data_IF_779946232921
#
_entry.id   IF_779946232921
#
_cell.length_a   1.000
_cell.length_b   1.000
_cell.length_c   1.000
_cell.angle_alpha   90.00
_cell.angle_beta   90.00
_cell.angle_gamma   90.00
#
_symmetry.space_group_name_H-M   'P 1'
#
loop_
_entity.id
_entity.type
_entity.pdbx_description
1 polymer ?
#
# COMPACT_ATOMS: atom_id res chain seq x y z
N UNK A 1 -11.36 -68.26 -44.43
CA UNK A 1 -12.51 -67.36 -43.87
C UNK A 1 -12.46 -66.86 -42.32
N UNK A 2 -12.42 -67.77 -41.64
CA UNK A 2 -12.18 -67.61 -40.27
C UNK A 2 -10.72 -66.82 -39.69
N UNK A 3 -10.04 -67.28 -39.99
CA UNK A 3 -8.46 -66.02 -39.68
C UNK A 3 -8.56 -65.24 -40.25
N UNK A 4 -8.97 -64.60 -41.23
CA UNK A 4 -8.99 -63.56 -41.50
C UNK A 4 -9.99 -62.40 -40.28
N UNK A 5 -10.70 -62.90 -40.29
CA UNK A 5 -12.25 -61.89 -39.17
C UNK A 5 -11.53 -61.94 -37.88
N UNK A 6 -10.69 -62.94 -37.43
CA UNK A 6 -9.19 -62.69 -36.19
C UNK A 6 -8.23 -61.74 -35.76
N UNK A 7 -7.77 -61.28 -37.24
CA UNK A 7 -6.56 -60.30 -37.66
C UNK A 7 -7.36 -59.06 -37.90
N UNK A 8 -8.65 -58.68 -38.62
CA UNK A 8 -9.51 -57.96 -38.50
C UNK A 8 -10.10 -56.93 -37.40
N UNK A 9 -10.24 -58.08 -36.30
CA UNK A 9 -10.84 -57.65 -35.00
C UNK A 9 -9.92 -57.55 -34.11
N UNK A 10 -8.36 -58.00 -34.23
CA UNK A 10 -7.17 -57.57 -33.77
C UNK A 10 -6.86 -56.35 -33.49
N UNK A 11 -6.73 -56.14 -35.28
CA UNK A 11 -6.03 -54.68 -35.52
C UNK A 11 -7.16 -53.56 -35.12
N UNK A 12 -8.64 -53.73 -35.05
CA UNK A 12 -9.68 -52.80 -35.07
C UNK A 12 -9.22 -52.61 -33.24
N UNK A 13 -9.00 -53.48 -32.48
CA UNK A 13 -8.60 -53.09 -31.01
C UNK A 13 -7.19 -52.47 -30.81
N UNK A 14 -6.60 -52.80 -31.54
CA UNK A 14 -5.08 -52.08 -31.73
C UNK A 14 -5.34 -50.56 -32.40
N UNK A 15 -5.87 -49.94 -32.99
CA UNK A 15 -5.89 -48.88 -33.37
C UNK A 15 -6.89 -48.12 -32.55
N UNK A 16 -7.56 -48.37 -31.56
CA UNK A 16 -8.25 -47.43 -30.69
C UNK A 16 -7.26 -46.52 -30.16
N UNK A 17 -6.92 -45.25 -29.90
CA UNK A 17 -6.04 -44.29 -29.56
C UNK A 17 -6.61 -44.45 -27.67
N UNK A 18 -5.73 -45.04 -26.80
CA UNK A 18 -6.54 -44.80 -25.46
C UNK A 18 -6.20 -43.09 -25.48
N UNK A 19 -7.00 -42.19 -25.26
CA UNK A 19 -7.29 -41.14 -24.68
C UNK A 19 -6.86 -41.25 -23.68
N UNK A 20 -6.05 -40.80 -23.54
CA UNK A 20 -5.00 -39.91 -21.68
C UNK A 20 -5.83 -38.71 -21.67
N UNK A 21 -7.32 -38.61 -20.89
CA UNK A 21 -8.01 -37.78 -20.63
C UNK A 21 -6.73 -37.10 -19.02
N UNK A 22 -6.01 -36.14 -19.85
CA UNK A 22 -5.42 -35.43 -18.47
C UNK A 22 -6.30 -34.93 -17.41
N UNK A 23 -6.58 -34.94 -16.58
CA UNK A 23 -7.52 -34.28 -15.82
C UNK A 23 -7.64 -32.46 -16.04
N UNK A 24 -8.61 -32.04 -16.74
CA UNK A 24 -9.05 -30.73 -16.46
C UNK A 24 -9.59 -30.65 -15.52
N UNK A 25 -9.09 -29.28 -15.22
CA UNK A 25 -9.98 -28.51 -13.56
C UNK A 25 -11.12 -28.88 -13.51
N UNK A 26 -11.53 -28.95 -12.12
CA UNK A 26 -13.19 -28.59 -11.67
C UNK A 26 -13.96 -27.25 -12.53
N UNK A 27 -14.34 -27.16 -13.26
CA UNK A 27 -15.96 -25.58 -13.55
C UNK A 27 -16.94 -25.99 -12.90
N UNK A 28 -17.12 -24.86 -12.23
CA UNK A 28 -18.67 -24.37 -12.10
C UNK A 28 -18.99 -23.03 -12.70
N UNK A 29 -19.33 -23.42 -14.13
CA UNK A 29 -19.33 -22.37 -14.90
C UNK A 29 -20.70 -22.11 -15.43
N UNK A 30 -21.42 -20.82 -15.06
CA UNK A 30 -23.25 -20.86 -15.77
C UNK A 30 -23.14 -20.67 -17.16
N UNK A 31 -21.88 -20.46 -17.85
CA UNK A 31 -21.63 -19.75 -19.00
C UNK A 31 -20.73 -21.33 -20.27
N UNK A 32 -20.66 -22.40 -19.77
CA UNK A 32 -20.24 -23.52 -20.19
C UNK A 32 -19.03 -23.25 -20.59
N UNK A 33 -18.12 -22.08 -20.02
CA UNK A 33 -16.64 -22.40 -20.45
C UNK A 33 -16.27 -23.12 -19.56
N UNK A 34 -15.00 -23.70 -20.41
CA UNK A 34 -14.01 -24.61 -19.68
C UNK A 34 -13.08 -23.97 -18.61
N UNK A 35 -12.93 -24.80 -17.85
CA UNK A 35 -11.76 -24.24 -16.79
C UNK A 35 -10.73 -23.21 -17.26
N UNK A 36 -10.49 -22.37 -16.82
CA UNK A 36 -8.68 -21.93 -16.81
C UNK A 36 -7.55 -22.76 -16.65
N UNK A 37 -6.71 -22.75 -17.52
CA UNK A 37 -5.20 -24.26 -17.33
C UNK A 37 -4.81 -23.57 -16.45
N UNK A 38 -4.61 -23.03 -15.77
CA UNK A 38 -4.23 -22.56 -14.48
C UNK A 38 -5.01 -22.90 -12.98
N UNK A 39 -6.09 -23.60 -13.02
CA UNK A 39 -6.80 -23.48 -12.19
C UNK A 39 -6.99 -25.35 -12.02
N UNK A 40 -7.10 -25.76 -10.65
CA UNK A 40 -7.77 -26.99 -10.34
C UNK A 40 -9.07 -26.95 -10.11
N UNK A 41 -9.89 -25.61 -9.91
CA UNK A 41 -11.43 -25.16 -9.29
C UNK A 41 -11.49 -23.74 -9.71
N UNK A 42 -12.43 -23.50 -10.92
CA UNK A 42 -12.50 -22.40 -11.77
C UNK A 42 -14.42 -22.31 -11.26
N UNK A 43 -14.77 -20.70 -10.90
CA UNK A 43 -16.01 -20.78 -10.66
C UNK A 43 -16.58 -19.43 -11.12
N UNK A 44 -17.47 -19.52 -12.14
CA UNK A 44 -17.85 -18.43 -12.55
C UNK A 44 -19.29 -18.27 -12.95
N UNK A 45 -20.13 -17.40 -12.37
CA UNK A 45 -21.31 -16.52 -12.30
C UNK A 45 -21.59 -15.24 -12.50
N UNK A 46 -22.13 -14.94 -13.06
CA UNK A 46 -22.92 -13.51 -13.26
C UNK A 46 -24.01 -13.00 -11.84
N UNK A 47 -24.67 -14.27 -11.54
CA UNK A 47 -25.52 -14.03 -10.17
C UNK A 47 -25.67 -15.10 -9.37
N UNK A 48 -24.55 -15.40 -9.67
CA UNK A 48 -24.76 -16.53 -7.88
C UNK A 48 -23.12 -16.07 -7.53
N UNK A 49 -22.48 -16.45 -6.05
CA UNK A 49 -21.40 -16.51 -5.76
C UNK A 49 -20.70 -18.00 -4.94
N UNK A 50 -20.00 -18.14 -4.01
CA UNK A 50 -19.15 -19.12 -3.74
C UNK A 50 -19.85 -19.05 -1.97
N UNK A 51 -20.92 -19.77 -1.56
CA UNK A 51 -21.00 -20.38 -0.02
C UNK A 51 -19.64 -20.80 0.64
N UNK A 52 -18.81 -20.35 1.29
CA UNK A 52 -17.75 -21.11 2.04
C UNK A 52 -18.54 -21.22 3.57
N UNK A 53 -18.46 -22.65 3.91
CA UNK A 53 -18.37 -23.12 5.12
C UNK A 53 -18.31 -22.13 6.18
N UNK A 54 -19.80 -21.63 6.78
CA UNK A 54 -20.75 -20.97 7.59
C UNK A 54 -20.64 -21.41 8.88
N UNK A 55 -19.65 -20.97 10.11
CA UNK A 55 -19.89 -21.59 11.53
C UNK A 55 -19.56 -20.54 12.82
N UNK A 56 -19.75 -21.12 13.77
CA UNK A 56 -19.86 -19.95 14.88
C UNK A 56 -18.08 -19.97 15.51
N UNK A 57 -17.81 -19.10 16.01
CA UNK A 57 -15.86 -18.95 16.58
C UNK A 57 -15.74 -20.21 17.35
N UNK A 58 -17.08 -20.74 18.07
CA UNK A 58 -16.41 -21.80 18.84
C UNK A 58 -16.43 -23.37 17.70
N UNK A 59 -17.48 -23.11 16.73
CA UNK A 59 -16.81 -24.21 15.57
C UNK A 59 -15.87 -24.24 15.33
N UNK A 60 -15.42 -23.02 14.81
CA UNK A 60 -14.16 -22.75 13.47
C UNK A 60 -13.46 -23.46 14.67
N UNK A 61 -12.75 -22.90 15.85
CA UNK A 61 -12.07 -23.31 16.87
C UNK A 61 -11.66 -24.85 17.33
N UNK A 62 -12.96 -25.36 17.29
CA UNK A 62 -13.00 -26.86 17.53
C UNK A 62 -13.07 -27.41 16.67
N UNK A 63 -12.32 -26.84 15.79
CA UNK A 63 -11.88 -28.11 14.08
C UNK A 63 -10.64 -28.79 15.00
N UNK A 64 -10.77 -29.90 14.40
CA UNK A 64 -9.66 -30.95 15.19
C UNK A 64 -8.22 -31.11 13.60
N UNK A 65 -7.40 -30.60 14.05
CA UNK A 65 -6.08 -30.62 13.32
C UNK A 65 -6.82 -29.99 12.06
N UNK A 66 -6.95 -28.84 11.79
CA UNK A 66 -7.56 -27.78 10.45
C UNK A 66 -6.52 -27.89 9.62
N UNK A 67 -6.55 -28.10 8.19
CA UNK A 67 -5.30 -27.84 7.22
C UNK A 67 -5.24 -26.38 6.98
N UNK A 68 -3.82 -25.86 6.65
CA UNK A 68 -2.96 -24.91 6.49
C UNK A 68 -3.69 -24.35 5.11
N UNK A 69 -4.55 -23.35 4.97
CA UNK A 69 -5.22 -22.36 3.60
C UNK A 69 -6.61 -22.45 3.97
N UNK A 70 -7.10 -23.24 5.32
CA UNK A 70 -8.71 -23.32 4.83
C UNK A 70 -9.06 -22.24 4.96
N UNK A 71 -10.58 -21.67 4.63
CA UNK A 71 -11.07 -20.96 4.36
C UNK A 71 -12.81 -20.97 5.24
N UNK A 72 -13.34 -20.18 6.46
CA UNK A 72 -14.56 -20.36 6.88
C UNK A 72 -15.02 -18.63 6.90
N UNK A 73 -16.15 -18.78 7.04
CA UNK A 73 -16.93 -17.45 7.46
C UNK A 73 -17.51 -17.80 9.29
N UNK A 74 -16.98 -17.04 9.74
CA UNK A 74 -17.37 -16.70 11.38
C UNK A 74 -18.74 -16.14 11.35
N UNK A 75 -19.93 -16.53 11.94
CA UNK A 75 -20.88 -16.04 12.02
C UNK A 75 -21.16 -14.98 13.30
N UNK A 76 -20.03 -15.29 14.26
CA UNK A 76 -20.54 -14.44 15.73
C UNK A 76 -19.41 -13.40 15.32
N UNK A 77 -18.10 -13.35 14.45
CA UNK A 77 -17.60 -12.01 14.35
C UNK A 77 -18.16 -11.77 12.64
N UNK A 78 -18.38 -12.35 11.66
CA UNK A 78 -19.33 -11.59 10.67
C UNK A 78 -18.07 -11.62 9.65
N UNK A 79 -17.13 -12.11 9.85
CA UNK A 79 -16.00 -12.45 9.12
C UNK A 79 -15.42 -13.44 8.54
N UNK A 80 -14.73 -13.28 7.15
CA UNK A 80 -13.92 -14.46 6.82
C UNK A 80 -12.39 -15.01 7.69
N UNK A 81 -12.20 -16.08 7.74
CA UNK A 81 -11.01 -16.88 8.53
C UNK A 81 -10.28 -17.44 7.77
N UNK A 82 -9.12 -17.58 7.44
CA UNK A 82 -8.02 -18.82 7.09
C UNK A 82 -7.26 -19.52 8.25
N UNK A 83 -6.99 -20.71 8.02
CA UNK A 83 -6.44 -20.85 9.12
C UNK A 83 -4.63 -20.82 8.19
N UNK A 84 -3.54 -20.19 9.15
CA UNK A 84 -1.83 -19.97 8.61
C UNK A 84 -1.47 -21.54 9.06
N UNK A 85 -0.37 -21.59 9.79
CA UNK A 85 0.32 -22.75 9.95
C UNK A 85 0.28 -22.78 11.21
N UNK A 86 -0.20 -21.71 12.15
CA UNK A 86 0.03 -21.55 13.93
C UNK A 86 -1.59 -21.86 14.28
N UNK A 87 -2.42 -20.27 13.21
CA UNK A 87 -3.31 -20.15 13.92
C UNK A 87 -4.61 -20.06 13.12
N UNK A 88 -5.58 -19.45 13.26
CA UNK A 88 -6.98 -18.68 12.17
C UNK A 88 -6.53 -16.93 12.61
N UNK A 89 -6.46 -16.84 11.50
CA UNK A 89 -6.28 -15.33 10.70
C UNK A 89 -7.46 -14.75 10.52
N UNK A 90 -8.14 -13.74 10.67
CA UNK A 90 -9.28 -13.53 10.12
C UNK A 90 -8.59 -12.37 8.66
N UNK A 91 -9.63 -12.98 7.58
CA UNK A 91 -8.77 -12.01 6.00
C UNK A 91 -9.06 -10.71 6.55
N UNK A 92 -10.11 -9.79 7.31
CA UNK A 92 -10.22 -8.18 6.72
C UNK A 92 -9.58 -7.56 8.31
N UNK A 93 -8.84 -8.95 9.57
CA UNK A 93 -8.50 -8.23 10.39
C UNK A 93 -6.33 -8.46 10.37
N UNK A 94 -6.39 -8.54 8.77
CA UNK A 94 -4.82 -8.76 8.63
C UNK A 94 -4.02 -7.63 9.27
N UNK A 95 -3.13 -8.50 10.31
CA UNK A 95 -2.35 -7.59 11.40
C UNK A 95 -0.94 -6.55 10.77
N UNK A 96 -1.57 -5.75 9.61
CA UNK A 96 -0.84 -5.15 8.54
C UNK A 96 -1.11 -3.86 8.30
N UNK A 97 -3.22 -3.53 8.35
CA UNK A 97 -3.72 -2.56 8.36
C UNK A 97 -3.78 -1.47 9.57
N UNK A 98 -3.91 0.01 9.13
CA UNK A 98 -4.07 1.00 10.41
C UNK A 98 -5.95 0.74 10.47
N UNK A 99 -5.63 0.52 11.89
CA UNK A 99 -7.14 0.88 12.29
C UNK A 99 -7.35 1.69 12.86
N UNK A 100 -8.91 2.01 12.31
CA UNK A 100 -9.09 3.51 12.54
C UNK A 100 -9.66 3.86 13.71
N UNK A 101 -9.68 2.98 14.96
CA UNK A 101 -9.77 3.37 16.50
C UNK A 101 -8.39 2.77 16.91
N UNK A 102 -7.54 2.98 16.52
CA UNK A 102 -5.41 2.30 16.50
C UNK A 102 -5.48 1.03 16.82
N UNK A 103 -4.16 1.12 17.02
CA UNK A 103 -3.45 -0.28 16.82
C UNK A 103 -3.20 -0.20 18.21
N UNK A 104 -3.22 -1.85 18.71
CA UNK A 104 -2.38 -2.59 20.20
C UNK A 104 -0.87 -2.41 19.84
N UNK A 105 -0.21 -1.67 20.61
CA UNK A 105 1.72 -1.61 20.31
C UNK A 105 1.99 -2.66 21.18
N UNK A 106 2.60 -3.68 20.50
CA UNK A 106 3.64 -4.82 21.32
C UNK A 106 5.21 -3.96 21.42
N UNK A 107 6.15 -4.57 21.53
CA UNK A 107 7.30 -4.59 22.04
C UNK A 107 8.64 -3.91 21.37
N UNK A 108 7.50 -3.65 19.81
CA UNK A 108 8.67 -3.67 18.20
C UNK A 108 7.69 -3.40 17.35
N UNK A 109 6.54 -2.66 17.75
CA UNK A 109 5.91 -2.12 16.51
C UNK A 109 6.19 -0.36 15.97
N UNK A 110 5.79 -0.55 14.69
CA UNK A 110 6.29 1.08 14.53
C UNK A 110 5.05 1.59 13.27
N UNK A 111 5.17 2.43 13.31
CA UNK A 111 4.48 3.27 11.86
C UNK A 111 5.39 3.55 11.28
N UNK A 112 5.91 2.94 10.05
CA UNK A 112 6.69 3.49 8.84
C UNK A 112 7.31 1.96 8.16
N UNK A 113 8.49 2.33 7.24
CA UNK A 113 9.55 1.57 6.43
C UNK A 113 10.75 0.69 6.88
N UNK A 114 10.74 -0.32 6.38
CA UNK A 114 11.99 -1.04 6.43
C UNK A 114 13.09 -0.65 6.03
N UNK A 115 12.97 -0.19 4.46
CA UNK A 115 13.87 0.03 3.02
C UNK A 115 14.62 1.01 2.94
N UNK A 116 14.82 2.16 3.83
CA UNK A 116 15.55 3.38 3.51
C UNK A 116 14.37 4.44 2.80
N UNK A 117 13.22 3.78 2.76
CA UNK A 117 11.80 4.92 1.90
C UNK A 117 11.09 6.38 2.85
N UNK A 118 11.26 7.06 2.41
CA UNK A 118 10.72 8.14 2.81
C UNK A 118 9.01 7.87 3.32
N UNK A 119 8.76 7.93 4.53
CA UNK A 119 7.22 7.86 5.30
C UNK A 119 6.23 9.14 4.92
N UNK A 120 5.14 8.74 4.06
CA UNK A 120 4.66 10.27 3.54
C UNK A 120 3.03 9.65 3.86
N UNK A 121 2.79 10.81 4.43
CA UNK A 121 1.52 11.03 5.11
C UNK A 121 0.37 11.78 4.39
N UNK A 122 -0.57 11.59 4.07
CA UNK A 122 -1.16 12.37 3.15
C UNK A 122 -3.13 12.35 3.91
N UNK A 123 -3.68 13.60 3.53
CA UNK A 123 -4.76 13.77 3.91
C UNK A 123 -5.47 14.46 2.42
N UNK A 124 -6.61 13.93 2.17
CA UNK A 124 -7.61 14.29 0.96
C UNK A 124 -6.50 13.83 -0.59
N UNK A 125 -5.62 12.61 0.30
CA UNK A 125 -4.43 12.79 -1.45
C UNK A 125 -3.44 13.55 -1.50
N UNK A 126 -3.48 14.63 -0.66
CA UNK A 126 -1.97 15.56 -0.81
C UNK A 126 -1.39 15.14 0.40
N UNK A 127 -0.17 15.39 0.52
CA UNK A 127 0.90 15.20 1.55
C UNK A 127 0.63 16.11 2.27
N UNK A 128 0.13 15.37 3.74
CA UNK A 128 0.15 16.18 4.96
C UNK A 128 1.40 16.05 5.91
N UNK A 129 2.59 15.36 5.54
CA UNK A 129 3.84 14.97 5.82
C UNK A 129 4.47 14.25 5.51
N UNK A 130 5.68 14.56 5.47
CA UNK A 130 6.84 13.55 5.43
C UNK A 130 8.04 13.41 6.06
N UNK A 131 8.87 12.25 6.44
CA UNK A 131 9.44 11.68 6.82
C UNK A 131 10.88 11.85 5.69
N UNK A 132 11.33 12.60 5.27
CA UNK A 132 12.07 12.32 4.01
C UNK A 132 14.05 11.68 4.52
N UNK A 133 13.85 10.25 4.61
CA UNK A 133 15.20 9.68 4.38
C UNK A 133 16.37 10.16 3.63
N UNK A 134 16.45 9.91 2.53
CA UNK A 134 17.69 10.17 1.84
C UNK A 134 18.19 11.82 2.24
N UNK A 135 17.08 12.32 2.05
CA UNK A 135 17.41 14.19 2.23
C UNK A 135 17.62 14.42 3.79
N UNK A 136 17.01 13.93 5.12
CA UNK A 136 17.06 13.96 6.21
C UNK A 136 16.49 15.07 6.88
N UNK A 137 14.78 15.26 5.85
CA UNK A 137 14.34 16.45 6.16
C UNK A 137 12.87 15.87 6.69
N UNK A 138 12.10 16.76 7.28
CA UNK A 138 10.92 16.47 7.77
C UNK A 138 9.76 17.89 7.53
N UNK A 139 8.50 17.45 7.43
CA UNK A 139 7.56 18.29 6.86
C UNK A 139 6.56 18.03 7.52
N UNK A 140 5.61 18.67 7.91
CA UNK A 140 4.31 18.75 8.77
C UNK A 140 3.70 20.12 8.38
N UNK A 141 2.28 19.22 7.54
CA UNK A 141 1.62 20.32 7.19
C UNK A 141 1.04 20.13 5.12
N UNK A 142 -0.30 20.42 5.07
CA UNK A 142 -0.94 19.97 3.89
C UNK A 142 0.47 20.87 2.43
N UNK A 143 1.02 20.08 1.76
CA UNK A 143 1.42 20.69 0.47
C UNK A 143 3.29 21.10 1.56
N UNK A 144 3.49 20.69 2.83
CA UNK A 144 4.98 21.13 2.86
C UNK A 144 6.15 20.55 2.33
N UNK A 145 6.93 21.24 1.99
CA UNK A 145 7.93 20.50 1.49
C UNK A 145 7.81 19.78 -0.20
N UNK A 146 6.74 20.34 -0.75
CA UNK A 146 6.25 19.11 -1.70
C UNK A 146 7.25 19.44 -2.75
N UNK A 147 7.64 20.11 -3.69
CA UNK A 147 8.80 20.53 -4.58
C UNK A 147 10.40 20.42 -4.26
N UNK A 148 11.00 19.45 -2.77
CA UNK A 148 11.74 19.49 -2.77
C UNK A 148 12.38 18.42 -3.49
N UNK A 149 13.74 18.54 -4.46
CA UNK A 149 13.98 17.50 -5.31
C UNK A 149 15.56 17.19 -4.65
N UNK A 150 16.26 17.97 -4.23
CA UNK A 150 17.38 17.74 -3.94
C UNK A 150 18.38 18.34 -2.65
N UNK A 151 16.93 19.11 -1.76
CA UNK A 151 17.42 19.70 -0.54
C UNK A 151 17.83 18.79 0.31
N UNK A 152 18.55 18.96 1.54
CA UNK A 152 18.44 18.20 2.96
C UNK A 152 18.92 19.32 4.02
N UNK A 153 18.26 18.44 5.16
CA UNK A 153 18.60 18.76 6.49
C UNK A 153 17.08 20.00 6.86
N UNK A 154 16.21 19.57 5.61
CA UNK A 154 15.03 21.32 5.80
C UNK A 154 14.10 20.86 6.87
N UNK A 155 13.49 21.65 8.40
CA UNK A 155 12.36 21.34 8.66
C UNK A 155 11.18 22.48 8.42
N UNK A 156 10.48 22.12 8.44
CA UNK A 156 9.00 22.65 7.99
C UNK A 156 7.82 21.76 8.54
N UNK A 157 7.11 23.13 9.22
CA UNK A 157 5.50 23.03 9.92
C UNK A 157 4.63 23.35 9.53
N UNK A 158 3.50 23.60 9.03
CA UNK A 158 2.85 24.75 8.51
C UNK A 158 2.42 24.20 7.02
N UNK A 159 0.78 24.50 6.87
CA UNK A 159 1.00 24.63 5.25
C UNK A 159 1.53 25.53 4.27
N UNK A 160 2.12 24.97 3.28
CA UNK A 160 2.64 25.58 1.73
C UNK A 160 4.31 25.86 2.74
N UNK A 161 4.57 25.58 3.59
CA UNK A 161 5.85 26.17 4.33
C UNK A 161 6.91 25.40 3.49
N UNK A 162 8.12 26.12 3.27
CA UNK A 162 8.92 25.37 2.03
C UNK A 162 8.26 25.01 0.96
N UNK A 163 7.20 25.31 0.57
CA UNK A 163 6.41 24.10 -0.78
C UNK A 163 7.45 24.13 -2.01
N UNK A 164 8.13 25.50 -2.33
CA UNK A 164 8.32 25.72 -3.31
C UNK A 164 10.30 25.75 -3.59
N UNK A 165 10.80 25.13 -2.61
CA UNK A 165 12.21 24.62 -1.94
C UNK A 165 12.56 23.69 -2.99
N UNK A 166 13.74 23.66 -3.49
CA UNK A 166 14.07 22.42 -4.71
C UNK A 166 15.36 21.89 -3.95
N UNK A 167 16.17 22.66 -4.15
CA UNK A 167 17.49 22.19 -3.96
C UNK A 167 18.41 22.90 -2.56
N UNK A 168 17.84 24.07 -1.68
CA UNK A 168 17.90 25.00 -0.57
C UNK A 168 18.22 23.61 0.51
N UNK A 169 19.15 23.77 1.08
CA UNK A 169 19.35 23.38 2.44
C UNK A 169 19.21 24.09 3.82
N UNK A 170 19.25 23.07 4.75
CA UNK A 170 19.15 23.61 6.40
C UNK A 170 18.13 24.74 6.98
N UNK A 171 17.25 24.72 6.02
CA UNK A 171 16.11 25.77 6.55
C UNK A 171 15.26 25.03 7.23
N UNK A 172 14.45 25.96 8.29
CA UNK A 172 13.77 26.04 9.20
C UNK A 172 12.78 26.80 8.73
N UNK A 173 11.55 26.07 8.15
CA UNK A 173 10.22 26.92 8.01
C UNK A 173 9.42 26.60 8.90
N UNK A 174 8.31 27.46 9.90
CA UNK A 174 7.32 27.47 10.85
C UNK A 174 6.19 28.29 10.86
N UNK A 175 5.41 28.25 10.51
CA UNK A 175 4.08 29.22 9.94
C UNK A 175 3.62 28.78 8.58
N UNK A 176 2.14 29.11 8.44
CA UNK A 176 1.43 29.02 7.12
C UNK A 176 2.42 29.80 6.25
N UNK A 177 2.96 29.68 4.87
CA UNK A 177 3.86 30.13 3.74
C UNK A 177 4.62 30.53 4.28
N UNK A 178 5.54 30.11 5.57
CA UNK A 178 6.75 30.24 5.73
C UNK A 178 8.04 29.66 4.88
N UNK A 179 9.02 30.51 4.12
CA UNK A 179 9.50 30.00 3.51
C UNK A 179 8.92 29.77 1.43
N UNK A 180 7.67 30.31 1.34
CA UNK A 180 6.92 29.35 0.17
C UNK A 180 7.62 29.30 -1.12
N UNK A 181 8.02 30.42 -1.77
CA UNK A 181 9.28 30.56 -2.60
C UNK A 181 10.35 30.34 -2.26
N UNK A 182 10.95 29.32 -1.99
CA UNK A 182 12.51 29.26 -1.41
C UNK A 182 12.98 28.11 -2.54
N UNK A 183 13.82 29.21 -3.60
CA UNK A 183 13.97 27.75 -4.27
C UNK A 183 15.21 27.21 -4.11
N UNK A 184 16.26 28.17 -3.88
CA UNK A 184 18.06 27.48 -3.70
C UNK A 184 18.43 27.98 -2.37
N UNK A 185 17.62 29.12 -1.48
CA UNK A 185 17.82 29.68 -0.57
C UNK A 185 18.43 28.44 1.04
N UNK A 186 19.70 28.64 1.42
CA UNK A 186 19.92 27.67 2.45
C UNK A 186 19.76 28.90 3.76
N UNK A 187 20.32 27.51 5.09
CA UNK A 187 19.88 27.83 6.09
C UNK A 187 19.65 29.20 6.68
N UNK A 188 17.87 29.12 6.42
CA UNK A 188 17.48 29.99 6.68
C UNK A 188 16.41 29.94 7.59
N UNK A 189 15.78 30.73 8.59
CA UNK A 189 15.13 30.10 9.90
C UNK A 189 13.72 31.27 9.60
N UNK A 190 12.79 31.14 9.29
CA UNK A 190 11.42 31.35 9.06
C UNK A 190 10.43 30.97 10.08
N UNK A 191 10.07 31.95 10.98
CA UNK A 191 8.64 31.66 12.23
C UNK A 191 8.11 33.22 11.62
N UNK A 192 6.72 31.98 11.55
CA UNK A 192 5.44 33.14 11.31
C UNK A 192 4.80 33.07 10.32
N UNK A 193 3.66 33.47 9.63
CA UNK A 193 2.98 33.49 8.90
C UNK A 193 3.60 34.21 7.55
N UNK A 194 3.73 33.57 6.50
CA UNK A 194 4.48 34.62 5.37
C UNK A 194 6.26 34.75 5.90
N UNK A 195 6.47 34.89 6.51
CA UNK A 195 8.27 35.14 7.39
C UNK A 195 8.85 34.58 5.91
N UNK A 196 9.44 35.26 5.23
CA UNK A 196 10.61 34.98 4.24
C UNK A 196 9.85 34.53 3.10
N UNK A 197 8.43 35.13 2.77
CA UNK A 197 7.53 33.92 1.96
C UNK A 197 8.35 34.20 0.51
N UNK A 198 8.88 35.13 0.25
CA UNK A 198 9.50 35.14 -1.49
C UNK A 198 10.80 35.28 -0.82
N UNK A 199 11.28 34.47 -0.17
CA UNK A 199 12.64 34.16 -0.40
C UNK A 199 13.54 33.50 -1.70
N UNK A 200 14.06 33.79 -2.41
CA UNK A 200 14.21 32.79 -3.84
C UNK A 200 15.51 32.06 -3.78
N UNK A 201 16.59 32.85 -2.99
CA UNK A 201 18.00 32.21 -3.24
C UNK A 201 19.06 32.94 -1.92
N UNK A 202 18.30 33.73 -1.05
CA UNK A 202 18.81 34.23 -0.47
C UNK A 202 19.45 33.22 0.74
N UNK A 203 20.40 33.50 1.46
CA UNK A 203 20.98 32.71 2.51
C UNK A 203 21.13 33.41 3.84
N UNK A 204 21.05 32.37 4.87
CA UNK A 204 21.59 32.94 6.54
C UNK A 204 20.87 34.50 6.69
N UNK A 205 19.29 33.63 6.49
CA UNK A 205 18.00 34.80 7.04
C UNK A 205 17.68 34.61 8.55
N UNK A 206 17.48 35.18 9.42
CA UNK A 206 16.13 34.87 10.45
C UNK A 206 15.12 36.02 9.94
N UNK A 207 13.64 35.44 10.26
CA UNK A 207 12.84 36.12 10.30
C UNK A 207 11.50 35.36 11.07
N UNK A 208 11.22 36.44 12.26
CA UNK A 208 10.52 35.99 13.26
C UNK A 208 9.15 37.10 13.38
N UNK A 209 7.99 36.45 13.14
CA UNK A 209 6.83 37.36 13.17
C UNK A 209 6.41 37.30 11.55
N UNK A 210 4.47 37.81 12.16
CA UNK A 210 3.73 37.70 10.66
C UNK A 210 4.55 38.70 9.35
N UNK A 211 4.39 37.89 8.87
CA UNK A 211 4.78 39.15 6.98
C UNK A 211 6.69 39.49 7.25
N UNK A 212 6.97 38.84 8.57
CA UNK A 212 8.71 39.44 8.55
C UNK A 212 9.56 38.78 7.59
N UNK A 213 10.28 40.40 7.11
CA UNK A 213 10.87 39.78 5.86
C UNK A 213 10.21 39.25 4.33
N UNK A 214 8.97 39.51 4.34
CA UNK A 214 7.95 38.80 3.10
C UNK A 214 8.79 38.92 2.28
N UNK A 215 8.90 40.01 1.89
CA UNK A 215 10.26 40.17 0.50
C UNK A 215 11.72 39.71 0.89
N UNK A 216 11.98 39.39 1.45
CA UNK A 216 13.45 39.77 1.62
C UNK A 216 14.31 38.22 1.00
N UNK A 217 15.54 39.39 0.66
CA UNK A 217 16.63 38.84 0.45
C UNK A 217 16.57 38.47 -1.20
N UNK A 218 16.29 39.21 -2.12
CA UNK A 218 16.43 39.54 -3.25
C UNK A 218 17.59 40.43 -3.52
N UNK A 219 18.99 39.70 -3.54
CA UNK A 219 19.82 40.45 -3.90
C UNK A 219 19.85 42.18 -4.94
N UNK A 220 19.68 42.93 -4.26
CA UNK A 220 19.78 44.24 -4.87
C UNK A 220 20.70 44.75 -5.61
N UNK A 221 21.12 44.39 -6.70
CA UNK A 221 22.50 45.02 -7.70
C UNK A 221 23.77 44.53 -7.49
#
# INVERSE_FOLDING_TARGET
>A
MKTFLFVALWLVFSLTPFYNSSAQGVSINTDNSAPDASSILDVKSTTGGMLIPRMTSAQRTGIASPATGLIVYDTDTQSFWFRDATAWKNLLSGTSGWSLSGNVAGSSDFIGTTNNQSLLLKANNLQAGKIDLPGNNTYWGVNAGLSNTTGSSNTSIGVDALRSNTSGNDNTAIGLDALYSNNTGSNNTATGWNALRTNSSGNNNTAIGLDALYWGALYSW
#
